data_IF_844956662212
#
_entry.id   IF_844956662212
#
_cell.length_a   1.000
_cell.length_b   1.000
_cell.length_c   1.000
_cell.angle_alpha   90.00
_cell.angle_beta   90.00
_cell.angle_gamma   90.00
#
_symmetry.space_group_name_H-M   'P 1'
#
loop_
_entity.id
_entity.type
_entity.pdbx_description
1 polymer ?
#
# COMPACT_ATOMS: atom_id res chain seq x y z
N UNK A 1 -41.40 -145.62 4.94
CA UNK A 1 -40.18 -145.83 4.68
C UNK A 1 -39.35 -145.17 6.33
N UNK A 2 -38.75 -145.14 7.03
CA UNK A 2 -37.89 -144.34 7.91
C UNK A 2 -36.87 -142.88 7.58
N UNK A 3 -37.19 -142.02 8.28
CA UNK A 3 -35.95 -141.13 8.67
C UNK A 3 -36.31 -139.91 9.78
N UNK A 4 -35.63 -139.43 10.88
CA UNK A 4 -34.54 -139.73 11.77
C UNK A 4 -33.96 -138.48 11.45
N UNK A 5 -33.90 -137.42 12.49
CA UNK A 5 -34.00 -136.08 13.20
C UNK A 5 -32.62 -135.67 12.51
N UNK A 6 -33.01 -133.82 13.20
CA UNK A 6 -31.67 -133.00 13.48
C UNK A 6 -31.77 -132.22 14.40
N UNK A 7 -31.82 -132.01 15.75
CA UNK A 7 -31.06 -131.34 16.58
C UNK A 7 -30.45 -129.76 15.90
N UNK A 8 -31.11 -128.55 15.79
CA UNK A 8 -30.22 -127.56 15.94
C UNK A 8 -30.59 -126.90 17.18
N UNK A 9 -29.01 -126.17 17.58
CA UNK A 9 -28.69 -125.59 18.68
C UNK A 9 -29.15 -124.04 18.06
N UNK A 10 -30.25 -123.28 19.54
CA UNK A 10 -30.62 -122.24 19.34
C UNK A 10 -29.28 -121.33 19.72
N UNK A 11 -29.41 -119.86 18.33
CA UNK A 11 -28.04 -119.22 18.22
C UNK A 11 -28.42 -118.12 19.61
N UNK A 12 -29.31 -118.01 19.84
CA UNK A 12 -30.10 -116.78 20.96
C UNK A 12 -29.17 -116.90 22.17
N UNK A 13 -28.85 -118.10 22.61
CA UNK A 13 -28.39 -118.33 23.88
C UNK A 13 -26.89 -117.71 24.42
N UNK A 14 -26.16 -117.75 22.92
CA UNK A 14 -24.48 -117.85 22.79
C UNK A 14 -24.54 -116.03 23.07
N UNK A 15 -25.08 -115.07 22.62
CA UNK A 15 -25.63 -113.76 22.19
C UNK A 15 -25.15 -112.96 23.71
N UNK A 16 -26.35 -113.48 24.38
CA UNK A 16 -27.27 -113.58 25.83
C UNK A 16 -25.64 -113.39 26.86
N UNK A 17 -24.68 -114.78 26.92
CA UNK A 17 -23.32 -114.98 27.58
C UNK A 17 -22.53 -113.98 27.34
N UNK A 18 -22.15 -113.01 26.23
CA UNK A 18 -21.45 -112.77 25.50
C UNK A 18 -21.50 -111.33 26.35
N UNK A 19 -22.61 -110.52 26.24
CA UNK A 19 -22.81 -109.77 26.61
C UNK A 19 -23.19 -109.27 28.15
N UNK A 20 -23.22 -110.74 29.03
CA UNK A 20 -22.57 -110.86 30.26
C UNK A 20 -21.38 -110.41 30.59
N UNK A 21 -20.49 -111.16 30.00
CA UNK A 21 -19.65 -111.15 30.48
C UNK A 21 -18.79 -109.65 29.63
N UNK A 22 -18.83 -109.10 28.92
CA UNK A 22 -18.43 -108.06 28.46
C UNK A 22 -18.86 -107.24 29.69
N UNK A 23 -20.13 -107.09 30.22
CA UNK A 23 -20.53 -106.16 31.16
C UNK A 23 -19.77 -106.52 32.70
N UNK A 24 -18.92 -107.52 32.66
CA UNK A 24 -18.75 -108.06 34.03
C UNK A 24 -16.88 -107.70 34.09
N UNK A 25 -16.77 -107.11 33.12
CA UNK A 25 -14.94 -106.57 32.39
C UNK A 25 -15.29 -105.28 32.76
N UNK A 26 -15.98 -104.69 32.91
CA UNK A 26 -16.37 -103.14 32.78
C UNK A 26 -16.00 -102.92 34.73
N UNK A 27 -15.16 -102.99 35.45
CA UNK A 27 -14.29 -102.93 36.63
C UNK A 27 -14.09 -101.01 36.69
N UNK A 28 -14.87 -100.20 37.58
CA UNK A 28 -15.02 -99.27 37.73
C UNK A 28 -13.50 -98.88 38.44
N UNK A 29 -12.49 -98.17 37.17
CA UNK A 29 -11.40 -98.06 38.07
C UNK A 29 -11.70 -97.06 38.86
N UNK A 30 -11.55 -96.88 40.07
CA UNK A 30 -11.57 -95.92 41.02
C UNK A 30 -9.95 -95.18 40.99
N UNK A 31 -9.24 -94.61 40.85
CA UNK A 31 -8.30 -93.91 40.77
C UNK A 31 -8.37 -93.12 42.07
N UNK A 32 -7.39 -94.07 42.90
CA UNK A 32 -7.49 -93.17 44.30
C UNK A 32 -6.38 -91.80 44.36
N UNK A 33 -6.51 -90.47 44.97
CA UNK A 33 -5.92 -89.22 44.54
C UNK A 33 -4.98 -89.68 45.46
N UNK A 34 -3.60 -89.56 45.35
CA UNK A 34 -2.92 -88.91 46.44
C UNK A 34 -2.53 -87.75 47.10
N UNK A 35 -3.43 -87.78 48.01
CA UNK A 35 -3.62 -86.16 48.38
C UNK A 35 -2.69 -85.31 49.36
N UNK A 36 -1.27 -85.08 48.44
CA UNK A 36 -0.83 -84.56 49.16
C UNK A 36 -0.09 -82.80 48.97
N UNK A 37 0.74 -83.69 47.90
CA UNK A 37 1.69 -83.04 46.52
C UNK A 37 0.95 -81.95 45.39
N UNK A 38 -0.30 -82.73 45.00
CA UNK A 38 -0.90 -82.06 44.14
C UNK A 38 -1.86 -80.78 44.56
N UNK A 39 -1.95 -80.63 45.68
CA UNK A 39 -2.65 -79.71 45.94
C UNK A 39 -1.94 -78.46 46.56
N UNK A 40 -0.65 -78.85 46.87
CA UNK A 40 0.50 -77.19 46.97
C UNK A 40 1.00 -76.71 45.79
N UNK A 41 0.43 -77.73 44.42
CA UNK A 41 1.27 -77.60 43.20
C UNK A 41 -0.25 -76.76 42.51
N UNK A 42 -0.97 -76.86 42.91
CA UNK A 42 -2.19 -76.25 42.42
C UNK A 42 -2.24 -75.28 42.74
N UNK A 43 -1.80 -74.97 43.90
CA UNK A 43 -2.42 -73.47 44.84
C UNK A 43 -1.12 -72.85 44.30
N UNK A 44 0.37 -72.80 44.17
CA UNK A 44 1.28 -72.58 43.41
C UNK A 44 0.97 -71.77 41.92
N UNK A 45 0.13 -73.25 41.28
CA UNK A 45 0.25 -72.57 39.59
C UNK A 45 -1.56 -71.58 39.98
N UNK A 46 -2.25 -71.33 41.04
CA UNK A 46 -3.22 -70.16 41.01
C UNK A 46 -2.45 -69.19 41.96
N UNK A 47 -1.71 -69.09 42.43
CA UNK A 47 -0.97 -68.06 43.42
C UNK A 47 -0.42 -67.31 42.16
N UNK A 48 0.98 -68.05 40.95
CA UNK A 48 1.49 -67.61 40.30
C UNK A 48 0.66 -67.11 39.05
N UNK A 49 -0.78 -67.46 38.56
CA UNK A 49 -1.41 -67.02 37.57
C UNK A 49 -1.86 -65.65 37.98
N UNK A 50 -2.74 -65.84 39.22
CA UNK A 50 -3.41 -64.25 39.88
C UNK A 50 -2.32 -63.10 40.13
N UNK A 51 -0.83 -63.80 40.21
CA UNK A 51 0.18 -62.54 40.00
C UNK A 51 0.82 -61.91 39.00
N UNK A 52 0.72 -62.92 38.08
CA UNK A 52 0.57 -62.41 36.41
C UNK A 52 -0.10 -61.94 35.84
N UNK A 53 -1.46 -61.97 36.45
CA UNK A 53 -2.97 -60.84 36.65
C UNK A 53 -2.69 -59.91 37.22
N UNK A 54 -2.14 -59.55 37.68
CA UNK A 54 -1.71 -58.51 38.84
C UNK A 54 -0.40 -57.44 37.87
N UNK A 55 0.16 -58.20 37.97
CA UNK A 55 1.48 -57.37 37.10
C UNK A 55 1.29 -57.30 35.46
N UNK A 56 -0.09 -57.85 34.68
CA UNK A 56 -0.42 -57.58 33.51
C UNK A 56 -1.59 -56.40 33.55
N UNK A 57 -2.01 -56.08 34.72
CA UNK A 57 -2.79 -55.36 35.19
C UNK A 57 -1.86 -53.70 34.88
N UNK A 58 -1.17 -53.85 36.31
CA UNK A 58 0.12 -52.61 36.56
C UNK A 58 1.04 -52.41 35.25
N UNK A 59 1.13 -53.37 34.45
CA UNK A 59 1.62 -52.80 32.73
C UNK A 59 0.47 -52.12 32.19
N UNK A 60 -0.21 -52.35 32.19
CA UNK A 60 -1.40 -51.66 31.27
C UNK A 60 -1.78 -50.36 31.81
N UNK A 61 -1.60 -49.88 33.33
CA UNK A 61 -1.90 -49.12 33.81
C UNK A 61 -0.68 -48.05 33.67
N UNK A 62 0.27 -48.78 34.00
CA UNK A 62 1.68 -47.62 33.89
C UNK A 62 1.92 -47.44 32.40
N UNK A 63 1.50 -47.98 31.22
CA UNK A 63 1.40 -47.73 30.20
C UNK A 63 0.43 -46.89 29.87
N UNK A 64 -0.85 -46.74 30.44
CA UNK A 64 -1.87 -45.56 30.04
C UNK A 64 -1.37 -44.27 30.93
N UNK A 65 -0.85 -44.52 31.56
CA UNK A 65 -0.65 -43.05 32.52
C UNK A 65 0.80 -42.44 31.47
N UNK A 66 1.70 -43.07 30.69
CA UNK A 66 2.67 -42.72 30.08
C UNK A 66 2.25 -42.02 29.05
N UNK A 67 1.06 -42.89 28.33
CA UNK A 67 0.33 -42.24 26.82
C UNK A 67 -0.20 -40.82 27.53
N UNK A 68 -1.32 -40.76 28.40
CA UNK A 68 -1.89 -39.92 28.94
C UNK A 68 -0.62 -38.74 29.15
N UNK A 69 0.30 -38.62 29.41
CA UNK A 69 1.42 -37.47 30.15
C UNK A 69 2.25 -37.53 28.62
N UNK A 70 2.21 -38.29 27.68
CA UNK A 70 2.54 -37.83 26.55
C UNK A 70 1.52 -36.78 25.58
N UNK A 71 0.20 -37.37 25.64
CA UNK A 71 -0.98 -36.75 24.69
C UNK A 71 -0.82 -35.16 25.61
N UNK A 72 -0.75 -34.94 26.66
CA UNK A 72 -0.28 -33.82 27.57
C UNK A 72 0.00 -33.25 27.13
N UNK A 73 1.54 -33.25 27.23
CA UNK A 73 2.17 -33.10 26.65
C UNK A 73 2.38 -32.82 25.16
N UNK A 74 2.05 -33.08 24.45
CA UNK A 74 2.15 -32.33 22.97
C UNK A 74 0.98 -31.89 22.90
N UNK A 75 0.29 -31.26 23.17
CA UNK A 75 -1.30 -30.55 23.50
C UNK A 75 -0.85 -29.29 23.90
N UNK A 76 -0.35 -29.35 25.31
CA UNK A 76 0.28 -28.12 25.97
C UNK A 76 1.58 -27.10 24.81
N UNK A 77 2.73 -28.33 24.26
CA UNK A 77 4.13 -27.98 23.15
C UNK A 77 2.96 -27.05 22.22
N UNK A 78 1.78 -27.41 21.34
CA UNK A 78 1.36 -27.28 20.35
C UNK A 78 0.34 -25.69 20.95
N UNK A 79 0.00 -25.98 21.91
CA UNK A 79 -1.03 -24.79 22.29
C UNK A 79 0.25 -23.99 22.78
N UNK A 80 1.26 -24.11 23.40
CA UNK A 80 1.91 -23.26 23.17
C UNK A 80 2.63 -22.42 22.23
N UNK A 81 3.31 -22.88 21.45
CA UNK A 81 3.03 -22.71 19.69
C UNK A 81 2.40 -22.12 18.88
N UNK A 82 1.02 -22.08 19.27
CA UNK A 82 -0.17 -21.32 19.06
C UNK A 82 0.31 -19.93 19.50
N UNK A 83 -0.21 -20.29 20.52
CA UNK A 83 0.19 -18.49 20.89
C UNK A 83 1.09 -17.71 20.89
N UNK A 84 2.61 -18.46 20.31
CA UNK A 84 3.59 -17.72 19.98
C UNK A 84 3.71 -17.48 18.64
N UNK A 85 2.85 -18.26 17.40
CA UNK A 85 2.27 -17.10 16.25
C UNK A 85 1.29 -16.77 16.17
N UNK A 86 0.55 -16.26 17.33
CA UNK A 86 -0.53 -15.18 17.47
C UNK A 86 0.11 -14.05 18.33
N UNK A 87 1.46 -14.09 19.44
CA UNK A 87 2.15 -12.60 19.42
C UNK A 87 2.93 -12.32 18.90
N UNK A 88 3.73 -13.41 17.48
CA UNK A 88 4.60 -12.98 16.62
C UNK A 88 3.74 -11.93 15.16
N UNK A 89 2.50 -12.56 14.93
CA UNK A 89 1.77 -11.85 14.15
C UNK A 89 0.76 -10.60 14.57
N UNK A 90 0.82 -10.30 15.67
CA UNK A 90 0.54 -9.04 16.83
C UNK A 90 1.68 -8.47 16.87
N UNK A 91 2.87 -8.66 16.89
CA UNK A 91 3.95 -7.74 16.61
C UNK A 91 4.29 -7.33 15.40
N UNK A 92 4.34 -8.64 14.37
CA UNK A 92 4.96 -7.79 13.05
C UNK A 92 3.49 -7.04 12.59
N UNK A 93 2.63 -7.08 12.82
CA UNK A 93 1.05 -5.78 12.54
C UNK A 93 1.54 -4.86 13.51
N UNK A 94 1.80 -4.63 14.38
CA UNK A 94 1.78 -3.50 15.20
C UNK A 94 3.22 -2.83 14.51
N UNK A 95 4.32 -3.39 13.93
CA UNK A 95 5.43 -2.36 13.76
C UNK A 95 5.23 -2.55 12.63
N UNK A 96 4.52 -3.06 11.61
CA UNK A 96 3.89 -2.50 10.04
C UNK A 96 3.59 -1.61 9.92
N UNK A 97 2.37 -1.56 10.94
CA UNK A 97 1.53 0.12 11.60
C UNK A 97 2.59 0.76 11.48
N UNK A 98 3.16 1.11 12.50
CA UNK A 98 3.94 1.79 13.36
C UNK A 98 5.01 2.62 12.64
N UNK A 99 5.66 1.89 11.30
CA UNK A 99 6.31 1.83 10.56
C UNK A 99 5.51 2.62 9.27
N UNK A 100 4.18 2.40 9.19
CA UNK A 100 3.47 3.35 7.59
C UNK A 100 3.25 4.43 8.25
N UNK A 101 2.90 4.63 9.39
CA UNK A 101 2.44 5.59 10.23
C UNK A 101 3.60 6.50 10.29
N UNK A 102 4.83 6.08 10.39
CA UNK A 102 6.04 7.02 10.67
C UNK A 102 6.82 7.37 9.60
N UNK A 103 6.63 6.56 8.06
CA UNK A 103 6.77 6.40 7.12
C UNK A 103 5.70 7.62 6.30
N UNK A 104 4.43 7.80 6.19
CA UNK A 104 3.75 8.55 6.27
C UNK A 104 4.03 10.43 6.80
N UNK A 105 3.90 10.07 8.26
CA UNK A 105 4.83 11.84 8.74
C UNK A 105 5.85 12.21 8.19
N UNK A 106 6.71 11.11 7.85
CA UNK A 106 8.12 11.38 7.73
C UNK A 106 7.99 12.64 6.13
N UNK A 107 7.08 11.59 5.54
CA UNK A 107 6.93 11.93 3.65
C UNK A 107 6.37 13.22 3.59
N UNK A 108 5.07 13.61 4.47
CA UNK A 108 4.01 14.54 4.78
C UNK A 108 5.11 15.92 5.31
N UNK A 109 6.38 15.53 6.26
CA UNK A 109 6.60 16.68 6.69
C UNK A 109 7.91 17.23 5.56
N UNK A 110 8.32 16.05 5.02
CA UNK A 110 9.09 16.53 3.72
C UNK A 110 8.77 17.13 2.79
N UNK A 111 7.36 16.91 1.94
CA UNK A 111 6.32 17.73 1.12
C UNK A 111 6.29 19.12 1.21
N UNK A 112 6.02 19.01 3.17
CA UNK A 112 5.78 20.45 3.49
C UNK A 112 7.31 21.53 3.30
N UNK A 113 8.16 20.74 3.68
CA UNK A 113 9.40 21.73 3.50
C UNK A 113 9.51 21.97 2.01
N UNK A 114 9.27 21.08 1.39
CA UNK A 114 9.53 21.32 -0.46
C UNK A 114 8.94 22.68 -0.70
N UNK A 115 7.37 22.57 -0.52
CA UNK A 115 6.27 23.37 -0.69
C UNK A 115 6.59 24.92 0.13
N UNK A 116 7.39 24.76 1.35
CA UNK A 116 7.83 26.05 2.39
C UNK A 116 8.71 26.89 0.96
N UNK A 117 9.89 26.53 0.98
CA UNK A 117 10.78 26.78 0.27
C UNK A 117 10.20 26.93 -1.22
N UNK A 118 9.21 26.32 -2.01
CA UNK A 118 9.06 26.71 -3.22
C UNK A 118 7.78 28.25 -3.09
N UNK A 119 7.05 28.44 -2.12
CA UNK A 119 6.58 29.78 -1.84
C UNK A 119 7.49 30.62 -1.31
N UNK A 120 8.39 30.27 -0.50
CA UNK A 120 9.74 31.35 -0.44
C UNK A 120 10.23 31.52 -1.66
N UNK A 121 10.50 30.84 -2.65
CA UNK A 121 11.21 31.67 -3.54
C UNK A 121 9.86 32.68 -4.59
N UNK A 122 8.55 32.04 -4.29
CA UNK A 122 7.66 32.72 -5.10
C UNK A 122 7.13 34.14 -4.39
N UNK A 123 7.34 34.47 -3.28
CA UNK A 123 7.62 35.59 -2.79
C UNK A 123 8.63 36.58 -3.26
N UNK A 124 9.85 35.53 -2.72
CA UNK A 124 11.54 36.73 -3.81
C UNK A 124 10.75 37.08 -4.82
N UNK A 125 10.49 35.95 -6.12
CA UNK A 125 10.66 36.61 -7.57
C UNK A 125 9.46 37.67 -7.48
N UNK A 126 8.26 37.59 -6.66
CA UNK A 126 7.18 38.49 -6.48
C UNK A 126 7.50 40.22 -6.04
N UNK A 127 8.31 39.75 -5.04
CA UNK A 127 8.83 40.88 -4.59
C UNK A 127 9.85 41.79 -5.13
N UNK A 128 11.11 41.22 -6.01
CA UNK A 128 11.75 41.78 -6.85
C UNK A 128 10.83 41.99 -8.00
N UNK A 129 10.27 41.70 -9.18
CA UNK A 129 8.95 41.87 -9.96
C UNK A 129 8.47 43.21 -9.18
N UNK A 130 7.17 43.20 -8.27
CA UNK A 130 6.93 44.39 -7.61
C UNK A 130 7.99 45.75 -7.71
N UNK A 131 9.29 45.47 -7.72
CA UNK A 131 10.59 46.52 -6.98
C UNK A 131 10.33 47.01 -8.76
N UNK A 132 10.90 46.10 -9.41
CA UNK A 132 11.26 46.33 -10.76
C UNK A 132 10.21 47.41 -11.65
N UNK A 133 8.68 46.98 -11.24
CA UNK A 133 7.72 47.58 -11.50
C UNK A 133 7.63 48.54 -11.61
N UNK A 134 7.85 49.42 -10.02
CA UNK A 134 7.92 50.30 -9.04
C UNK A 134 8.82 51.44 -9.28
N UNK A 135 10.23 51.00 -10.25
CA UNK A 135 11.25 51.51 -10.86
C UNK A 135 11.17 51.90 -12.03
N UNK A 136 10.34 51.18 -12.53
CA UNK A 136 9.67 51.13 -14.46
C UNK A 136 8.48 52.27 -14.12
N UNK A 137 7.97 52.24 -13.68
CA UNK A 137 6.71 53.04 -13.24
C UNK A 137 7.36 54.35 -12.90
N UNK A 138 7.78 54.73 -12.19
CA UNK A 138 8.88 55.98 -11.29
C UNK A 138 9.32 56.74 -13.11
N UNK A 139 10.35 55.87 -13.44
CA UNK A 139 11.26 56.10 -14.55
C UNK A 139 10.46 56.97 -15.49
N UNK A 140 9.09 56.42 -15.85
CA UNK A 140 8.46 56.70 -16.75
C UNK A 140 7.93 58.23 -16.52
N UNK A 141 7.32 58.01 -14.93
CA UNK A 141 6.63 59.61 -14.42
C UNK A 141 8.17 60.59 -14.44
N UNK A 142 9.58 60.33 -14.46
CA UNK A 142 10.10 61.14 -14.26
C UNK A 142 10.55 61.91 -16.10
N UNK A 143 10.65 60.76 -16.88
CA UNK A 143 10.35 61.19 -18.27
C UNK A 143 9.57 62.35 -19.04
N UNK A 144 7.96 61.57 -18.18
CA UNK A 144 6.80 62.68 -18.39
C UNK A 144 7.14 63.92 -18.29
N UNK A 145 7.47 64.25 -16.44
CA UNK A 145 7.75 65.26 -16.39
C UNK A 145 8.59 66.56 -17.13
N UNK A 146 9.68 65.46 -17.32
CA UNK A 146 10.76 66.38 -18.32
C UNK A 146 10.16 66.81 -19.61
N UNK A 147 9.60 65.60 -20.28
CA UNK A 147 8.84 65.84 -21.60
C UNK A 147 7.98 67.01 -21.50
N UNK A 148 6.89 67.54 -20.70
CA UNK A 148 6.28 68.54 -20.18
C UNK A 148 7.00 69.60 -19.60
N UNK A 149 7.93 69.71 -19.26
CA UNK A 149 9.20 70.56 -18.94
C UNK A 149 9.52 71.51 -19.97
N UNK A 150 9.93 70.42 -20.82
CA UNK A 150 10.29 71.00 -22.28
C UNK A 150 9.33 71.96 -23.18
N UNK A 151 8.19 70.93 -23.23
CA UNK A 151 7.31 71.65 -23.77
C UNK A 151 6.86 72.99 -23.13
N UNK A 152 6.81 72.90 -21.67
CA UNK A 152 6.42 74.68 -21.06
C UNK A 152 7.57 75.42 -21.78
N UNK A 153 8.81 75.09 -21.47
CA UNK A 153 10.08 76.19 -22.00
C UNK A 153 9.93 76.73 -23.43
N UNK A 154 9.81 75.60 -24.25
CA UNK A 154 9.36 75.98 -25.82
C UNK A 154 8.19 76.73 -25.78
N UNK A 155 7.24 76.39 -25.10
CA UNK A 155 5.91 77.30 -25.88
C UNK A 155 6.37 78.97 -24.79
N UNK A 156 7.13 78.97 -23.72
CA UNK A 156 7.70 79.99 -22.85
C UNK A 156 8.93 81.01 -23.92
N UNK A 157 9.99 80.26 -24.52
CA UNK A 157 10.59 81.04 -25.42
C UNK A 157 9.86 81.43 -27.18
N UNK A 158 8.96 80.75 -27.35
CA UNK A 158 8.60 80.89 -28.48
C UNK A 158 7.21 82.37 -28.22
N UNK A 159 6.64 82.32 -26.62
CA UNK A 159 5.99 83.73 -26.80
C UNK A 159 6.67 84.98 -26.51
N UNK A 160 8.53 84.53 -26.09
CA UNK A 160 9.01 85.55 -25.20
C UNK A 160 9.45 86.38 -27.46
N UNK A 161 10.13 85.49 -28.02
CA UNK A 161 10.43 85.72 -29.13
C UNK A 161 9.29 86.29 -30.71
N UNK A 162 7.66 86.35 -30.43
CA UNK A 162 6.92 86.63 -31.26
C UNK A 162 5.86 87.62 -30.69
N UNK A 163 6.57 87.86 -29.37
CA UNK A 163 5.39 88.90 -28.75
C UNK A 163 3.69 88.30 -28.25
N UNK A 164 2.90 88.61 -27.37
CA UNK A 164 2.10 88.40 -27.01
C UNK A 164 1.26 88.27 -28.82
N UNK A 165 0.23 87.15 -28.65
CA UNK A 165 -0.08 87.26 -29.92
C UNK A 165 -1.50 88.21 -30.09
N UNK A 166 -1.59 89.58 -30.83
CA UNK A 166 -2.04 89.97 -31.17
C UNK A 166 -3.37 89.54 -31.91
N UNK A 167 -4.61 89.54 -30.88
CA UNK A 167 -5.88 88.84 -31.78
C UNK A 167 -5.95 88.93 -33.22
N UNK A 168 -6.15 87.34 -33.35
CA UNK A 168 -5.89 86.99 -35.47
C UNK A 168 -6.29 85.79 -35.06
N UNK A 169 -7.16 84.97 -35.05
CA UNK A 169 -7.22 84.19 -35.52
C UNK A 169 -6.59 83.17 -36.53
N UNK A 170 -5.67 82.63 -36.01
CA UNK A 170 -4.94 80.93 -36.03
C UNK A 170 -4.62 80.11 -35.07
N UNK A 171 -5.63 79.20 -34.43
CA UNK A 171 -5.14 78.33 -33.61
C UNK A 171 -4.73 77.23 -33.95
N UNK A 172 -3.14 76.86 -33.54
CA UNK A 172 -2.94 75.86 -33.73
C UNK A 172 -3.52 74.46 -32.97
N UNK A 173 -4.36 73.70 -33.37
CA UNK A 173 -5.12 72.22 -32.54
C UNK A 173 -4.00 71.97 -31.78
N UNK A 174 -3.71 72.12 -30.64
CA UNK A 174 -3.08 71.19 -29.82
C UNK A 174 -3.23 69.95 -29.80
N UNK A 175 -3.15 69.35 -30.15
CA UNK A 175 -3.39 67.94 -30.23
C UNK A 175 -2.68 67.53 -29.09
N UNK A 176 -3.17 67.61 -27.94
CA UNK A 176 -3.14 67.15 -26.23
C UNK A 176 -3.67 65.43 -26.32
N UNK A 177 -2.69 64.58 -27.05
CA UNK A 177 -2.54 63.34 -26.79
C UNK A 177 -2.35 62.88 -25.28
N UNK A 178 -3.59 62.56 -24.55
CA UNK A 178 -4.06 62.18 -23.90
C UNK A 178 -3.96 60.49 -23.56
N UNK A 179 -2.07 60.33 -23.71
CA UNK A 179 -2.04 59.21 -23.14
C UNK A 179 -3.61 57.89 -22.81
N UNK A 180 -4.21 57.84 -23.20
CA UNK A 180 -5.37 57.16 -22.48
C UNK A 180 -4.43 55.79 -21.57
N UNK A 181 -4.87 56.00 -20.10
CA UNK A 181 -4.41 55.13 -19.74
C UNK A 181 -5.39 54.00 -19.67
N UNK A 182 -5.02 52.58 -20.41
CA UNK A 182 -5.85 51.87 -20.66
C UNK A 182 -6.68 51.21 -19.38
N UNK A 183 -7.83 50.96 -19.15
CA UNK A 183 -8.46 49.91 -18.52
C UNK A 183 -7.77 48.70 -18.02
N UNK A 184 -8.04 48.13 -17.22
CA UNK A 184 -7.90 46.53 -16.37
C UNK A 184 -9.08 45.71 -17.49
N UNK A 185 -8.82 45.57 -18.37
CA UNK A 185 -9.69 44.44 -19.16
C UNK A 185 -9.33 43.97 -20.65
N UNK A 186 -8.53 42.87 -20.63
CA UNK A 186 -7.54 42.17 -21.18
C UNK A 186 -8.35 41.82 -22.85
N UNK A 187 -8.39 42.91 -23.74
CA UNK A 187 -8.89 42.97 -24.72
C UNK A 187 -8.41 43.89 -25.57
N UNK A 188 -7.90 43.67 -26.94
CA UNK A 188 -6.76 44.45 -28.15
C UNK A 188 -8.28 44.49 -29.03
N UNK A 189 -8.81 45.29 -28.40
CA UNK A 189 -9.56 46.35 -29.91
C UNK A 189 -8.26 47.20 -30.67
N UNK A 190 -7.66 46.63 -31.82
CA UNK A 190 -6.81 47.69 -32.55
C UNK A 190 -8.05 48.24 -33.73
N UNK A 191 -7.58 49.43 -32.71
CA UNK A 191 -8.01 51.10 -33.66
C UNK A 191 -7.46 52.09 -33.57
N UNK A 192 -6.20 52.22 -33.51
CA UNK A 192 -5.46 53.38 -33.47
C UNK A 192 -4.88 53.71 -35.32
N UNK A 193 -6.12 54.09 -35.72
CA UNK A 193 -5.60 54.72 -37.24
C UNK A 193 -4.83 56.03 -37.17
N UNK A 194 -3.31 55.81 -37.30
CA UNK A 194 -1.92 56.57 -37.29
C UNK A 194 -2.09 57.04 -38.97
N UNK A 195 -3.13 58.51 -39.80
CA UNK A 195 -2.78 58.72 -41.20
C UNK A 195 -1.58 58.62 -41.34
N UNK A 196 -0.22 58.04 -41.71
CA UNK A 196 0.90 58.27 -42.24
C UNK A 196 0.52 59.01 -43.59
N UNK A 197 0.51 59.83 -44.17
CA UNK A 197 0.67 60.24 -45.51
C UNK A 197 1.83 59.47 -46.33
N UNK A 198 2.00 59.09 -47.08
CA UNK A 198 2.90 57.93 -47.11
C UNK A 198 3.82 59.37 -48.52
N UNK A 199 4.95 59.53 -48.10
CA UNK A 199 5.65 59.84 -49.24
C UNK A 199 6.12 58.91 -49.37
N UNK A 200 5.97 58.74 -50.83
CA UNK A 200 6.48 57.78 -51.72
C UNK A 200 8.04 57.56 -51.49
N UNK A 201 8.49 56.40 -51.19
CA UNK A 201 9.79 55.49 -51.30
C UNK A 201 11.40 56.04 -50.85
N UNK A 202 11.70 55.91 -49.56
CA UNK A 202 12.63 55.83 -49.50
C UNK A 202 12.95 54.28 -48.66
N UNK A 203 13.27 52.82 -49.08
CA UNK A 203 13.71 51.70 -48.20
C UNK A 203 14.84 51.88 -47.10
N UNK A 204 14.92 52.81 -46.09
CA UNK A 204 15.41 52.60 -44.87
C UNK A 204 16.34 51.43 -44.21
N UNK A 205 16.82 50.95 -44.30
CA UNK A 205 17.75 49.71 -44.05
C UNK A 205 17.31 50.10 -42.48
N UNK A 206 17.16 51.14 -41.68
CA UNK A 206 17.12 50.79 -40.77
C UNK A 206 15.55 51.17 -39.76
N UNK A 207 14.99 50.05 -39.47
CA UNK A 207 13.52 49.76 -38.70
C UNK A 207 13.54 51.09 -37.60
N UNK A 208 12.20 52.58 -37.44
CA UNK A 208 12.05 53.33 -36.54
C UNK A 208 12.41 52.38 -35.31
N UNK A 209 12.27 52.58 -34.14
CA UNK A 209 12.69 52.74 -32.48
C UNK A 209 11.21 51.85 -32.31
N UNK A 210 10.04 52.77 -33.15
CA UNK A 210 8.65 51.58 -33.10
C UNK A 210 8.83 50.80 -33.55
N UNK A 211 9.34 50.46 -34.37
CA UNK A 211 9.37 49.06 -35.45
C UNK A 211 10.25 48.08 -34.79
N UNK A 212 11.24 48.69 -33.70
CA UNK A 212 12.32 47.71 -33.07
C UNK A 212 11.52 47.29 -31.52
N UNK A 213 10.52 47.86 -31.28
CA UNK A 213 10.08 47.18 -30.27
C UNK A 213 8.86 46.49 -30.46
N UNK A 214 8.17 46.50 -31.58
CA UNK A 214 7.02 45.29 -32.07
C UNK A 214 7.84 44.46 -32.41
N UNK A 215 8.99 44.35 -32.81
CA UNK A 215 9.77 43.17 -32.65
C UNK A 215 10.41 42.31 -31.63
N UNK A 216 10.45 42.99 -31.16
CA UNK A 216 10.96 42.40 -29.62
C UNK A 216 9.95 42.05 -28.63
N UNK A 217 8.98 42.63 -28.94
CA UNK A 217 7.23 42.41 -28.15
C UNK A 217 7.28 40.45 -28.72
N UNK A 218 7.19 40.30 -30.12
CA UNK A 218 6.55 39.33 -31.18
C UNK A 218 7.71 38.06 -30.54
N UNK A 219 8.81 38.39 -30.38
CA UNK A 219 10.38 37.27 -30.37
C UNK A 219 9.81 36.70 -28.50
N UNK A 220 9.79 37.81 -27.72
CA UNK A 220 9.30 37.49 -26.55
C UNK A 220 7.77 36.42 -26.21
N UNK A 221 7.30 36.89 -26.85
CA UNK A 221 6.15 35.72 -26.97
C UNK A 221 6.12 34.65 -27.73
N UNK A 222 7.39 34.45 -28.31
CA UNK A 222 7.87 32.99 -28.75
C UNK A 222 8.43 31.85 -27.91
N UNK A 223 9.40 32.80 -26.79
CA UNK A 223 9.64 32.24 -25.64
C UNK A 223 9.38 31.27 -24.51
N UNK A 224 7.63 32.00 -23.68
CA UNK A 224 7.77 31.91 -23.21
C UNK A 224 6.65 30.33 -23.69
N UNK A 225 6.25 29.69 -24.41
CA UNK A 225 5.82 28.46 -24.87
C UNK A 225 6.68 27.46 -24.98
N UNK A 226 7.90 27.59 -24.41
CA UNK A 226 8.50 26.25 -24.22
C UNK A 226 8.91 26.07 -22.95
N UNK A 227 8.74 26.45 -22.53
CA UNK A 227 9.35 26.37 -20.87
C UNK A 227 8.20 25.36 -19.89
N UNK A 228 6.87 24.93 -20.27
CA UNK A 228 6.18 24.21 -19.84
C UNK A 228 6.37 22.56 -19.13
N UNK A 229 7.05 22.04 -20.01
CA UNK A 229 7.28 20.86 -20.10
C UNK A 229 8.94 20.46 -18.64
N UNK A 230 8.69 20.36 -17.74
CA UNK A 230 9.86 20.35 -17.05
C UNK A 230 9.41 19.99 -15.33
N UNK A 231 8.46 19.48 -14.61
CA UNK A 231 8.43 19.30 -13.44
C UNK A 231 8.08 17.53 -13.04
N UNK A 232 8.61 16.78 -13.20
CA UNK A 232 8.31 15.50 -13.05
C UNK A 232 8.62 15.30 -11.54
N UNK A 233 7.74 15.19 -10.23
CA UNK A 233 7.95 14.61 -9.04
C UNK A 233 8.60 13.59 -8.70
N UNK A 234 9.59 12.97 -8.34
CA UNK A 234 9.56 11.65 -7.83
C UNK A 234 9.39 11.48 -6.79
N UNK A 235 8.07 10.62 -5.99
CA UNK A 235 8.22 9.74 -4.98
C UNK A 235 7.85 8.65 -4.96
N UNK A 236 8.89 7.93 -4.59
CA UNK A 236 8.90 6.42 -4.89
C UNK A 236 9.57 5.83 -3.49
#
# INVERSE_FOLDING_TARGET
MKEKGKFIPNKKNKILTLAGILLSCFGTVKAKPESGRDGHLLEQIRSVSRQKGELQQQEVELRARMLAMEIQRSFESRSAQYENVAARLQRDNTLHFTNRFSHESYCSREAQGWMARAQEMDAFQSSTNHSLQAELRERTEQYNQLWHGCQRQKRDVDLLRHGVPSSGSDEPSALICHASTRDYSGGFTSSCTVSVTAAKGVKTKNPSFVGRMLQASSDMAKQNHVSAYGLSVPCS
#
